data_IF_546137757437
#
_entry.id   IF_546137757437
#
_cell.length_a   1.000
_cell.length_b   1.000
_cell.length_c   1.000
_cell.angle_alpha   90.00
_cell.angle_beta   90.00
_cell.angle_gamma   90.00
#
_symmetry.space_group_name_H-M   'P 1'
#
loop_
_entity.id
_entity.type
_entity.pdbx_description
1 polymer ?
#
# COMPACT_ATOMS: atom_id res chain seq x y z
N UNK A 1 -33.70 34.96 -33.24
CA UNK A 1 -32.65 33.82 -33.12
C UNK A 1 -32.42 33.98 -31.40
N UNK A 2 -33.39 32.93 -31.03
CA UNK A 2 -33.56 32.73 -29.78
C UNK A 2 -32.45 31.95 -29.48
N UNK A 3 -31.87 32.45 -28.59
CA UNK A 3 -30.65 31.24 -27.37
C UNK A 3 -31.07 30.46 -26.39
N UNK A 4 -31.60 28.93 -26.56
CA UNK A 4 -31.36 28.50 -25.62
C UNK A 4 -30.25 28.27 -24.72
N UNK A 5 -30.80 28.90 -23.47
CA UNK A 5 -29.91 28.66 -22.41
C UNK A 5 -29.98 27.04 -21.77
N UNK A 6 -29.05 26.58 -22.07
CA UNK A 6 -29.02 24.93 -21.49
C UNK A 6 -28.73 25.06 -19.70
N UNK A 7 -29.74 25.10 -18.99
CA UNK A 7 -29.73 25.09 -17.70
C UNK A 7 -29.00 23.99 -17.10
N UNK A 8 -27.34 23.61 -16.88
CA UNK A 8 -26.88 22.23 -16.40
C UNK A 8 -27.14 22.45 -15.20
N UNK A 9 -28.44 21.37 -15.01
CA UNK A 9 -28.73 20.28 -13.63
C UNK A 9 -27.77 19.39 -12.36
N UNK A 10 -27.00 20.71 -11.97
CA UNK A 10 -26.10 19.48 -11.23
C UNK A 10 -26.96 18.88 -10.46
N UNK A 11 -26.98 17.54 -10.66
CA UNK A 11 -27.83 16.91 -9.63
C UNK A 11 -27.61 16.75 -7.98
N UNK A 12 -27.56 17.05 -7.25
CA UNK A 12 -26.85 16.80 -6.32
C UNK A 12 -27.43 15.35 -5.39
N UNK A 13 -26.56 14.25 -5.40
CA UNK A 13 -27.06 13.36 -4.87
C UNK A 13 -26.67 13.34 -3.07
N UNK A 14 -28.12 13.58 -3.13
CA UNK A 14 -28.32 13.18 -1.63
C UNK A 14 -28.54 11.67 -0.62
N UNK A 15 -27.83 11.58 -0.21
CA UNK A 15 -27.65 9.70 0.84
C UNK A 15 -29.55 9.84 0.93
N UNK A 16 -29.53 8.51 1.27
CA UNK A 16 -30.72 8.05 1.42
C UNK A 16 -30.65 6.84 2.36
N UNK A 17 -31.47 6.97 3.53
CA UNK A 17 -31.84 6.20 4.57
C UNK A 17 -31.32 4.26 4.05
N UNK A 18 -31.36 3.93 3.40
CA UNK A 18 -31.27 2.40 2.26
C UNK A 18 -29.86 2.27 1.95
N UNK A 19 -29.04 3.57 1.98
CA UNK A 19 -27.71 3.27 1.43
C UNK A 19 -26.94 2.68 2.07
N UNK A 20 -26.20 1.91 1.40
CA UNK A 20 -24.84 1.50 1.83
C UNK A 20 -23.36 2.09 1.86
N UNK A 21 -22.70 2.09 2.53
CA UNK A 21 -21.58 2.96 3.10
C UNK A 21 -20.18 2.39 2.74
N UNK A 22 -19.03 2.83 2.08
CA UNK A 22 -18.17 2.04 1.92
C UNK A 22 -16.82 3.11 1.94
N UNK A 23 -16.01 2.81 2.54
CA UNK A 23 -15.22 3.62 3.05
C UNK A 23 -13.63 3.46 2.16
N UNK A 24 -13.05 4.42 2.10
CA UNK A 24 -11.38 4.53 1.38
C UNK A 24 -10.91 5.21 2.22
N UNK A 25 -9.38 5.08 2.28
CA UNK A 25 -8.31 5.34 2.78
C UNK A 25 -7.11 6.48 1.53
N UNK A 26 -7.19 7.93 1.42
CA UNK A 26 -6.49 8.52 0.64
C UNK A 26 -5.59 9.24 1.38
N UNK A 27 -4.17 9.57 0.43
CA UNK A 27 -3.16 10.71 0.47
C UNK A 27 -3.46 11.68 -0.01
N UNK A 28 -3.44 13.09 0.36
CA UNK A 28 -3.48 14.03 -0.30
C UNK A 28 -2.30 14.59 0.23
N UNK A 29 -1.53 15.19 -0.90
CA UNK A 29 -0.16 15.59 -0.93
C UNK A 29 0.16 16.99 -2.16
N UNK A 30 0.75 17.92 -1.21
CA UNK A 30 1.26 19.01 -2.20
C UNK A 30 2.55 18.66 -3.32
N UNK A 31 2.44 19.82 -3.92
CA UNK A 31 3.25 19.74 -4.79
C UNK A 31 4.67 19.12 -4.61
N UNK A 32 5.12 19.17 -3.29
CA UNK A 32 6.18 19.10 -1.91
C UNK A 32 5.89 17.38 -1.83
N UNK A 33 5.20 16.77 -2.16
CA UNK A 33 4.57 15.93 -1.27
C UNK A 33 4.54 16.07 -0.33
N UNK A 34 4.72 16.83 0.75
CA UNK A 34 3.81 17.44 2.29
C UNK A 34 2.21 17.16 2.43
N UNK A 35 1.43 16.34 3.41
CA UNK A 35 0.06 15.82 3.41
C UNK A 35 -0.62 17.46 3.55
N UNK A 36 -1.60 17.45 2.46
CA UNK A 36 -2.46 18.52 2.96
C UNK A 36 -3.82 17.59 3.66
N UNK A 37 -4.16 18.23 4.97
CA UNK A 37 -5.11 18.28 5.82
C UNK A 37 -6.26 18.46 6.40
N UNK A 38 -6.66 19.49 5.43
CA UNK A 38 -7.58 20.48 5.57
C UNK A 38 -8.59 20.58 4.87
N UNK A 39 -8.73 19.07 3.53
CA UNK A 39 -9.63 18.89 2.59
C UNK A 39 -11.24 18.46 3.18
N UNK A 40 -12.46 19.22 2.88
CA UNK A 40 -13.62 18.82 3.19
C UNK A 40 -14.25 17.83 2.23
N UNK A 41 -15.30 17.45 2.70
CA UNK A 41 -15.72 16.33 1.92
C UNK A 41 -16.23 16.68 0.89
N UNK A 42 -16.41 18.23 0.19
CA UNK A 42 -17.00 18.50 -0.52
C UNK A 42 -16.51 18.70 -2.03
N UNK A 43 -15.24 18.74 -1.42
CA UNK A 43 -13.90 18.35 -2.41
C UNK A 43 -13.51 17.40 -3.06
N UNK A 44 -13.96 16.01 -2.41
CA UNK A 44 -13.54 14.82 -2.71
C UNK A 44 -14.97 14.55 -4.46
N UNK A 45 -14.54 14.11 -5.14
CA UNK A 45 -15.58 13.85 -6.04
C UNK A 45 -14.88 11.52 -6.36
N UNK A 46 -15.54 10.79 -5.89
CA UNK A 46 -15.51 9.65 -6.40
C UNK A 46 -16.51 9.00 -7.07
N UNK A 47 -16.33 8.37 -8.10
CA UNK A 47 -16.64 6.97 -8.90
C UNK A 47 -16.24 5.58 -8.72
N UNK A 48 -17.41 4.72 -8.60
CA UNK A 48 -17.31 3.57 -8.84
C UNK A 48 -17.76 2.35 -10.07
N UNK A 49 -17.61 2.00 -10.43
CA UNK A 49 -18.03 1.26 -11.88
C UNK A 49 -17.77 2.51 -12.90
N UNK A 50 -17.71 3.40 -13.14
CA UNK A 50 -17.67 4.66 -13.14
C UNK A 50 -18.77 5.61 -13.02
N UNK A 51 -20.10 5.29 -11.96
CA UNK A 51 -21.00 6.06 -11.90
C UNK A 51 -20.39 6.78 -10.23
N UNK A 52 -20.95 8.11 -10.57
CA UNK A 52 -20.74 9.02 -9.37
C UNK A 52 -21.43 8.83 -8.23
N UNK A 53 -20.41 9.12 -7.13
CA UNK A 53 -21.13 8.60 -5.67
C UNK A 53 -20.82 9.42 -4.85
N UNK A 54 -22.06 10.32 -4.08
CA UNK A 54 -22.20 11.00 -3.22
C UNK A 54 -20.84 11.26 -1.56
N UNK A 55 -19.96 11.47 -1.92
CA UNK A 55 -19.18 11.89 -0.60
C UNK A 55 -19.89 11.93 0.57
N UNK A 56 -20.18 11.54 1.53
CA UNK A 56 -21.01 11.89 2.88
C UNK A 56 -20.10 11.98 3.91
N UNK A 57 -18.54 11.58 4.21
CA UNK A 57 -18.03 12.11 4.94
C UNK A 57 -16.39 12.12 4.50
N UNK A 58 -15.70 12.74 4.96
CA UNK A 58 -14.36 12.81 4.50
C UNK A 58 -13.54 13.59 5.92
N UNK A 59 -12.57 12.86 6.60
CA UNK A 59 -11.81 13.19 7.99
C UNK A 59 -10.40 12.72 7.83
N UNK A 60 -9.53 12.88 9.29
CA UNK A 60 -8.92 12.31 9.43
C UNK A 60 -8.69 10.85 9.94
N UNK A 61 -7.92 9.82 9.27
CA UNK A 61 -8.24 8.50 9.58
C UNK A 61 -7.50 8.31 11.27
N UNK A 62 -8.44 8.20 11.85
CA UNK A 62 -8.44 7.49 13.16
C UNK A 62 -8.35 5.95 13.37
N UNK A 63 -8.51 5.18 12.52
CA UNK A 63 -8.64 3.80 13.18
C UNK A 63 -7.22 2.75 12.82
N UNK A 64 -7.16 2.23 13.91
CA UNK A 64 -5.79 1.63 13.94
C UNK A 64 -5.35 1.16 12.70
N UNK A 65 -3.49 1.06 12.62
CA UNK A 65 -2.95 0.63 11.53
C UNK A 65 -2.72 -0.90 11.60
N UNK A 66 -2.67 -1.76 10.51
CA UNK A 66 -2.11 -2.54 10.97
C UNK A 66 -1.09 -2.99 9.67
N UNK A 67 0.03 -3.11 10.21
CA UNK A 67 1.24 -2.83 8.95
C UNK A 67 2.18 -4.45 9.10
N UNK A 68 2.01 -4.39 7.53
CA UNK A 68 3.48 -5.68 7.65
C UNK A 68 4.33 -5.14 7.16
N UNK A 69 5.59 -5.61 7.55
CA UNK A 69 6.90 -4.67 7.20
C UNK A 69 7.58 -6.50 6.77
N UNK A 70 7.41 -6.21 5.41
CA UNK A 70 8.19 -7.03 4.57
C UNK A 70 9.87 -7.19 4.42
N UNK A 71 10.77 -7.73 4.57
CA UNK A 71 12.38 -6.98 4.62
C UNK A 71 13.24 -8.55 3.46
N UNK A 72 13.53 -7.85 2.37
CA UNK A 72 14.02 -8.58 1.47
C UNK A 72 15.06 -7.86 1.23
N UNK A 73 16.26 -7.94 2.21
CA UNK A 73 17.54 -7.26 2.37
C UNK A 73 18.54 -7.81 1.50
N UNK A 74 18.31 -9.09 0.98
CA UNK A 74 19.51 -10.04 0.56
C UNK A 74 20.57 -10.09 2.12
N UNK A 75 20.43 -10.32 2.76
CA UNK A 75 21.06 -10.28 4.60
C UNK A 75 21.66 -9.17 4.44
N UNK A 76 21.96 -7.97 4.31
CA UNK A 76 22.56 -7.18 4.17
C UNK A 76 22.29 -6.40 5.62
N UNK A 77 21.05 -6.43 6.30
CA UNK A 77 20.54 -5.93 7.47
C UNK A 77 19.90 -4.31 7.25
N UNK A 78 20.54 -3.65 6.23
CA UNK A 78 20.33 -1.85 5.75
C UNK A 78 18.61 -1.77 6.68
N UNK A 79 18.22 -2.06 6.17
CA UNK A 79 16.63 -1.51 6.63
C UNK A 79 16.52 -1.44 7.94
N UNK A 80 17.21 -2.08 9.23
CA UNK A 80 17.14 -2.37 10.34
C UNK A 80 16.79 -0.97 10.83
N UNK A 81 17.85 0.06 10.49
CA UNK A 81 17.76 1.18 11.51
C UNK A 81 16.35 2.27 10.80
N UNK A 82 16.18 1.99 9.62
CA UNK A 82 14.80 2.53 9.01
C UNK A 82 14.20 2.34 9.22
N UNK A 83 13.10 1.05 9.57
CA UNK A 83 12.33 -0.11 10.11
C UNK A 83 12.20 0.95 11.60
N UNK A 84 13.27 0.23 12.28
CA UNK A 84 12.72 1.10 14.03
C UNK A 84 12.31 2.11 13.63
N UNK A 85 12.81 3.36 13.54
CA UNK A 85 12.57 4.69 13.25
C UNK A 85 11.02 4.73 12.83
N UNK A 86 10.43 3.74 12.17
CA UNK A 86 9.40 4.27 10.92
C UNK A 86 8.25 3.68 12.29
N UNK A 87 8.51 2.33 12.74
CA UNK A 87 7.88 2.05 14.07
C UNK A 87 7.86 3.23 14.61
N UNK A 88 8.63 3.88 15.14
CA UNK A 88 8.43 4.83 16.68
C UNK A 88 7.55 5.54 16.23
N UNK A 89 8.06 6.31 14.80
CA UNK A 89 6.72 7.03 13.79
C UNK A 89 5.02 7.03 14.51
N UNK A 90 4.93 5.80 14.33
CA UNK A 90 3.72 5.45 14.08
C UNK A 90 3.45 3.88 15.51
N UNK A 91 4.05 4.20 16.56
CA UNK A 91 4.06 3.89 17.96
C UNK A 91 2.61 4.32 18.26
N UNK A 92 1.69 3.45 18.91
CA UNK A 92 0.25 3.91 19.41
C UNK A 92 -0.88 3.87 18.32
N UNK A 93 -0.26 4.03 17.10
CA UNK A 93 -1.34 4.04 16.00
C UNK A 93 -2.12 2.72 15.23
N UNK A 94 -1.12 1.68 15.53
CA UNK A 94 -1.50 0.37 15.05
C UNK A 94 -0.51 -0.59 15.85
N UNK A 95 -0.85 -1.83 15.24
CA UNK A 95 -0.05 -2.87 15.62
C UNK A 95 0.88 -3.35 14.17
N UNK A 96 2.28 -4.16 13.97
CA UNK A 96 3.16 -4.09 13.47
C UNK A 96 4.18 -5.97 13.42
N UNK A 97 3.43 -6.19 11.94
CA UNK A 97 4.31 -7.32 11.73
C UNK A 97 5.72 -7.21 11.24
N UNK A 98 6.93 -8.20 11.68
CA UNK A 98 7.90 -7.65 10.89
C UNK A 98 8.42 -9.89 10.24
N UNK A 99 8.73 -9.34 8.88
CA UNK A 99 9.22 -10.88 8.14
C UNK A 99 9.67 -10.37 7.13
N UNK A 100 10.86 -11.81 7.46
CA UNK A 100 12.21 -11.33 6.19
C UNK A 100 11.90 -12.29 5.15
N UNK A 101 11.89 -12.00 4.17
CA UNK A 101 12.68 -12.72 2.75
C UNK A 101 13.92 -13.23 2.45
N UNK A 102 14.17 -14.97 2.98
CA UNK A 102 15.55 -15.55 3.20
C UNK A 102 15.47 -16.50 2.44
N UNK A 103 15.01 -16.69 0.74
CA UNK A 103 14.62 -17.70 0.42
C UNK A 103 12.83 -18.12 0.68
N UNK A 104 12.94 -18.15 1.20
CA UNK A 104 10.65 -17.87 1.80
C UNK A 104 10.93 -16.83 3.00
N UNK A 105 9.58 -16.77 2.99
CA UNK A 105 8.79 -16.03 3.91
C UNK A 105 9.07 -16.19 5.56
N UNK A 106 9.81 -15.66 6.21
CA UNK A 106 9.66 -15.89 7.73
C UNK A 106 9.57 -14.81 8.64
N UNK A 107 8.45 -14.89 9.58
CA UNK A 107 8.01 -14.31 10.62
C UNK A 107 8.60 -13.97 11.68
N UNK A 108 9.34 -12.68 12.09
CA UNK A 108 10.26 -12.10 12.90
C UNK A 108 8.92 -12.57 14.53
N UNK A 109 8.03 -11.74 14.34
CA UNK A 109 7.41 -11.56 15.28
C UNK A 109 5.30 -11.01 14.60
N UNK A 110 4.51 -11.84 14.99
CA UNK A 110 3.33 -11.65 14.79
C UNK A 110 2.44 -10.08 15.18
N UNK A 111 1.59 -9.50 14.31
CA UNK A 111 1.10 -8.45 14.51
C UNK A 111 0.90 -8.02 16.07
N UNK A 112 1.55 -6.90 16.66
CA UNK A 112 1.63 -6.45 18.12
C UNK A 112 2.31 -4.92 18.08
N UNK A 113 1.56 -4.91 18.85
CA UNK A 113 1.97 -2.96 19.22
C UNK A 113 2.80 -3.08 20.62
N UNK A 114 3.16 -4.31 21.44
CA UNK A 114 4.36 -4.01 22.59
C UNK A 114 6.06 -3.73 21.79
N UNK A 115 6.24 -2.82 22.33
CA UNK A 115 7.06 -2.42 21.94
C UNK A 115 8.69 -3.01 22.38
N UNK A 116 9.05 -3.87 23.35
CA UNK A 116 9.88 -4.59 23.86
C UNK A 116 9.86 -5.99 22.85
N UNK A 117 9.05 -6.46 22.14
CA UNK A 117 8.68 -7.39 21.13
C UNK A 117 8.91 -7.33 19.94
N UNK A 118 8.57 -5.62 19.40
CA UNK A 118 8.88 -5.08 18.21
C UNK A 118 10.31 -5.15 17.90
N UNK A 119 11.18 -4.45 19.42
CA UNK A 119 12.65 -3.75 19.25
C UNK A 119 13.28 -5.49 18.98
N UNK A 120 13.17 -6.10 19.83
CA UNK A 120 13.62 -7.67 19.72
C UNK A 120 13.78 -7.87 18.53
N UNK A 121 12.67 -8.16 17.66
CA UNK A 121 12.27 -8.83 15.91
C UNK A 121 13.65 -7.29 15.39
N UNK A 122 13.42 -5.91 15.36
CA UNK A 122 14.20 -5.56 14.94
C UNK A 122 15.38 -6.13 15.13
N UNK A 123 15.57 -5.81 16.16
CA UNK A 123 17.15 -6.41 16.32
C UNK A 123 17.77 -7.48 15.84
N UNK A 124 17.14 -8.36 14.99
CA UNK A 124 17.12 -10.14 14.62
C UNK A 124 17.61 -9.13 13.12
N UNK A 125 17.16 -8.11 12.56
CA UNK A 125 17.83 -8.10 11.16
C UNK A 125 19.28 -7.18 11.18
N UNK A 126 19.94 -8.23 11.90
CA UNK A 126 21.78 -7.86 11.44
C UNK A 126 21.80 -8.48 9.74
N UNK A 127 23.21 -8.11 9.82
CA UNK A 127 24.16 -9.03 9.13
C UNK A 127 23.60 -10.38 8.66
N UNK A 128 23.67 -11.19 7.43
CA UNK A 128 23.20 -12.25 7.52
C UNK A 128 24.17 -12.58 6.14
N UNK A 129 24.21 -14.33 6.36
CA UNK A 129 24.61 -14.58 4.88
C UNK A 129 23.42 -14.07 3.61
N UNK A 130 24.29 -14.10 3.03
CA UNK A 130 23.69 -13.60 1.18
C UNK A 130 22.97 -14.53 0.85
N UNK A 131 21.57 -14.37 0.41
CA UNK A 131 20.80 -15.00 -0.22
C UNK A 131 20.76 -14.67 -2.12
N UNK A 132 22.07 -14.69 -2.38
CA UNK A 132 22.42 -14.21 -3.76
C UNK A 132 21.20 -15.14 -5.27
N UNK A 133 20.26 -15.83 -4.80
CA UNK A 133 19.79 -16.50 -5.75
C UNK A 133 18.68 -15.48 -6.01
N UNK A 134 18.32 -15.25 -4.62
CA UNK A 134 16.36 -14.22 -4.74
C UNK A 134 15.71 -14.96 -3.13
N UNK A 135 14.83 -14.50 -3.85
CA UNK A 135 13.83 -14.96 -2.31
C UNK A 135 11.92 -15.02 -3.08
N UNK A 136 11.37 -15.51 -1.95
CA UNK A 136 9.81 -15.20 -2.43
C UNK A 136 9.10 -14.27 -2.01
N UNK A 137 9.16 -13.24 -2.35
CA UNK A 137 8.50 -11.70 -2.23
C UNK A 137 7.65 -11.91 -2.12
N UNK A 138 6.58 -12.37 -3.42
CA UNK A 138 5.60 -12.49 -4.29
C UNK A 138 4.58 -13.59 -2.63
N UNK A 139 5.37 -14.54 -2.62
CA UNK A 139 4.24 -14.64 -0.81
C UNK A 139 4.05 -14.25 0.39
N UNK A 140 5.45 -13.19 0.42
CA UNK A 140 5.16 -12.66 1.63
C UNK A 140 4.38 -11.65 1.49
N UNK A 141 3.98 -10.34 -0.05
CA UNK A 141 2.96 -10.10 0.06
C UNK A 141 1.61 -11.12 -0.39
N UNK A 142 1.37 -11.65 -0.40
CA UNK A 142 0.06 -12.87 -0.59
C UNK A 142 -0.02 -13.09 0.75
N UNK A 143 0.82 -13.63 1.52
CA UNK A 143 0.64 -14.28 2.74
C UNK A 143 -0.18 -13.23 3.84
N UNK A 144 0.88 -11.66 3.93
CA UNK A 144 0.32 -10.42 4.41
C UNK A 144 -1.36 -9.53 4.40
N UNK A 145 -1.17 -10.02 2.72
CA UNK A 145 -2.97 -9.93 2.71
C UNK A 145 -4.12 -10.99 3.24
N UNK A 146 -3.51 -11.96 2.75
CA UNK A 146 -4.30 -13.12 3.55
C UNK A 146 -4.48 -12.93 4.64
N UNK A 147 -3.54 -12.38 5.69
CA UNK A 147 -3.19 -12.03 7.16
C UNK A 147 -4.49 -11.41 7.28
N UNK A 148 -4.72 -9.94 6.81
CA UNK A 148 -5.16 -9.11 6.82
C UNK A 148 -7.09 -9.23 6.70
N UNK A 149 -7.02 -10.06 5.81
CA UNK A 149 -8.48 -10.61 5.84
C UNK A 149 -8.88 -11.59 6.66
N UNK A 150 -8.28 -12.78 7.08
CA UNK A 150 -8.74 -13.38 8.23
C UNK A 150 -8.83 -12.44 9.29
N UNK A 151 -8.10 -11.32 9.58
CA UNK A 151 -7.73 -10.50 11.01
C UNK A 151 -9.11 -8.87 10.68
N UNK A 152 -9.70 -9.48 9.29
CA UNK A 152 -10.84 -7.55 9.38
C UNK A 152 -9.93 -6.61 9.49
N UNK A 153 -8.54 -6.41 9.20
CA UNK A 153 -7.87 -5.83 9.25
C UNK A 153 -8.55 -3.98 8.91
N UNK A 154 -9.12 -2.90 9.64
CA UNK A 154 -9.28 -1.41 9.40
C UNK A 154 -8.59 -0.81 8.65
N UNK A 155 -7.25 -0.70 8.61
CA UNK A 155 -6.27 -0.23 7.40
C UNK A 155 -5.20 -0.81 7.66
N UNK A 156 -5.28 -1.88 6.85
CA UNK A 156 -4.07 -2.59 6.57
C UNK A 156 -3.03 -2.10 5.19
N UNK A 157 -1.70 -1.97 5.67
CA UNK A 157 -0.86 -1.57 5.08
C UNK A 157 0.18 -2.92 4.74
N UNK A 158 0.74 -2.49 3.41
CA UNK A 158 2.09 -3.77 3.27
C UNK A 158 3.04 -2.78 3.24
N UNK A 159 3.84 -3.07 3.93
CA UNK A 159 5.47 -2.12 3.54
C UNK A 159 7.15 -3.15 3.32
N UNK A 160 7.16 -3.04 1.33
CA UNK A 160 7.73 -4.31 1.20
C UNK A 160 9.03 -3.88 0.54
N UNK A 161 10.31 -3.63 1.51
CA UNK A 161 11.65 -3.31 1.34
C UNK A 161 12.44 -4.36 1.22
N UNK A 162 13.03 -3.80 -0.47
CA UNK A 162 13.43 -5.05 -1.15
C UNK A 162 15.08 -4.23 -1.50
N UNK A 163 16.03 -4.97 -1.60
CA UNK A 163 17.29 -4.78 -2.26
C UNK A 163 17.22 -5.14 -4.19
N UNK A 164 15.81 -6.11 -4.35
CA UNK A 164 15.61 -6.73 -5.63
C UNK A 164 16.70 -8.08 -5.13
N UNK A 165 16.45 -8.77 -6.58
CA UNK A 165 16.83 -9.84 -6.85
C UNK A 165 16.10 -11.01 -7.54
N UNK A 166 16.51 -12.11 -7.77
CA UNK A 166 15.38 -13.57 -8.63
C UNK A 166 14.39 -13.18 -7.56
N UNK A 167 13.12 -13.26 -8.51
CA UNK A 167 12.45 -14.41 -7.64
C UNK A 167 12.11 -15.60 -7.55
N UNK A 168 11.71 -16.32 -6.93
CA UNK A 168 11.38 -18.05 -6.83
C UNK A 168 10.01 -18.22 -6.58
N UNK A 169 8.92 -17.51 -6.55
CA UNK A 169 7.91 -17.71 -6.24
C UNK A 169 7.07 -18.19 -7.54
N UNK A 170 6.42 -19.18 -7.29
CA UNK A 170 5.56 -19.73 -8.38
C UNK A 170 4.08 -18.83 -8.60
N UNK A 171 3.81 -18.20 -7.51
CA UNK A 171 2.21 -17.48 -7.64
C UNK A 171 2.36 -16.69 -8.84
N UNK A 172 1.43 -16.83 -9.95
CA UNK A 172 0.97 -15.82 -10.75
C UNK A 172 0.48 -14.62 -10.06
N UNK A 173 0.90 -13.49 -11.20
CA UNK A 173 0.75 -11.78 -10.37
C UNK A 173 -0.59 -12.18 -10.14
N UNK A 174 -1.62 -12.04 -11.22
CA UNK A 174 -3.18 -12.26 -11.10
C UNK A 174 -3.66 -12.77 -9.63
N UNK A 175 -3.46 -13.65 -9.30
CA UNK A 175 -3.53 -14.01 -7.93
C UNK A 175 -3.13 -13.39 -6.54
N UNK A 176 -1.79 -13.32 -6.68
CA UNK A 176 -1.66 -11.91 -5.82
C UNK A 176 -1.88 -10.34 -5.62
N UNK A 177 -2.54 -10.16 -6.54
CA UNK A 177 -3.35 -8.63 -6.87
C UNK A 177 -4.50 -8.87 -6.67
N UNK A 178 -5.21 -9.91 -7.07
CA UNK A 178 -6.49 -10.61 -6.88
C UNK A 178 -6.99 -10.08 -5.14
N UNK A 179 -5.73 -11.21 -4.35
CA UNK A 179 -5.76 -11.52 -2.93
C UNK A 179 -5.59 -10.13 -2.00
N UNK A 180 -4.41 -9.16 -2.87
CA UNK A 180 -3.75 -7.86 -2.20
C UNK A 180 -5.62 -6.77 -2.27
N UNK A 181 -6.02 -6.86 -3.57
CA UNK A 181 -7.31 -6.02 -4.09
C UNK A 181 -8.51 -6.35 -2.70
N UNK A 182 -8.41 -7.81 -2.65
CA UNK A 182 -9.64 -8.22 -1.76
C UNK A 182 -9.39 -8.08 -0.13
N UNK A 183 -7.98 -8.04 0.19
CA UNK A 183 -7.60 -7.53 1.75
C UNK A 183 -8.01 -5.97 2.03
N UNK A 184 -7.57 -5.10 0.97
CA UNK A 184 -8.05 -4.07 1.06
C UNK A 184 -6.95 -3.22 1.54
N UNK A 185 -5.74 -3.83 1.47
CA UNK A 185 -4.69 -3.06 2.23
C UNK A 185 -3.52 -2.52 1.31
N UNK A 186 -3.27 -1.35 1.27
CA UNK A 186 -2.73 -0.91 0.35
C UNK A 186 -0.75 -1.10 0.50
N UNK A 187 -0.22 -1.27 -0.75
CA UNK A 187 1.27 -1.83 -0.98
C UNK A 187 2.25 -0.55 -1.40
N UNK A 188 2.75 -0.69 -0.43
CA UNK A 188 3.75 0.39 -0.34
C UNK A 188 5.50 -0.56 -0.90
N UNK A 189 6.31 -0.39 -1.54
CA UNK A 189 7.34 -1.26 -2.66
C UNK A 189 8.14 0.34 -2.36
N UNK A 190 9.61 -0.01 -1.56
CA UNK A 190 10.52 0.65 -1.31
C UNK A 190 11.65 -0.38 -1.94
N UNK A 191 12.28 -0.11 -3.51
CA UNK A 191 13.33 -0.41 -3.74
C UNK A 191 14.84 0.37 -3.46
N UNK A 192 15.98 -0.48 -2.69
CA UNK A 192 17.07 -0.48 -2.71
C UNK A 192 17.76 -0.40 -4.01
N UNK A 193 18.24 -0.15 -5.25
CA UNK A 193 19.19 -0.38 -5.98
C UNK A 193 20.59 0.03 -5.85
N UNK A 194 21.70 -1.13 -5.51
CA UNK A 194 22.44 -0.76 -5.97
C UNK A 194 23.57 -2.29 -5.75
N UNK A 195 24.63 -2.15 -6.94
CA UNK A 195 25.67 -3.11 -7.09
C UNK A 195 26.41 -3.70 -6.12
N UNK A 196 26.55 -3.40 -4.79
CA UNK A 196 27.32 -3.75 -3.65
C UNK A 196 26.27 -4.24 -2.74
N UNK A 197 24.68 -4.52 -2.65
CA UNK A 197 23.74 -5.16 -1.86
C UNK A 197 23.56 -6.39 -2.33
N UNK A 198 23.56 -6.44 -3.80
CA UNK A 198 23.35 -8.00 -4.98
C UNK A 198 24.27 -8.26 -5.60
N UNK A 199 25.13 -8.78 -6.08
CA UNK A 199 26.06 -9.13 -6.98
C UNK A 199 25.00 -9.75 -8.18
N UNK A 200 25.10 -9.24 -9.24
CA UNK A 200 24.19 -9.61 -10.63
C UNK A 200 24.46 -11.46 -10.98
N UNK A 201 23.90 -11.92 -10.76
CA UNK A 201 24.48 -13.58 -10.86
C UNK A 201 23.61 -13.83 -12.23
N UNK A 202 24.87 -14.85 -12.78
CA UNK A 202 23.64 -14.93 -14.46
C UNK A 202 23.02 -15.95 -14.36
N UNK A 203 21.98 -16.10 -14.27
CA UNK A 203 20.81 -16.86 -14.34
C UNK A 203 21.03 -18.42 -15.24
N UNK A 204 20.84 -19.38 -14.48
CA UNK A 204 21.00 -20.97 -15.12
C UNK A 204 20.39 -21.46 -15.66
N UNK A 205 18.54 -20.88 -15.70
CA UNK A 205 17.56 -21.68 -16.29
C UNK A 205 16.59 -20.13 -16.60
N UNK A 206 16.82 -19.71 -18.01
CA UNK A 206 16.22 -18.68 -18.40
C UNK A 206 14.90 -18.24 -18.34
N UNK A 207 14.28 -19.64 -18.73
CA UNK A 207 12.94 -19.26 -19.05
C UNK A 207 12.12 -18.70 -18.06
N UNK A 208 12.01 -19.88 -17.08
CA UNK A 208 11.28 -20.07 -15.46
C UNK A 208 11.60 -18.73 -15.15
N UNK A 209 12.85 -18.81 -14.68
CA UNK A 209 13.10 -17.11 -13.75
C UNK A 209 13.10 -16.12 -14.32
N UNK A 210 12.51 -16.03 -15.78
CA UNK A 210 12.03 -15.10 -16.48
C UNK A 210 10.66 -15.00 -16.20
N UNK A 211 9.69 -15.88 -16.34
CA UNK A 211 7.99 -16.06 -16.07
C UNK A 211 7.96 -15.02 -14.18
N UNK A 212 8.78 -15.91 -13.20
CA UNK A 212 8.69 -14.88 -11.95
C UNK A 212 9.04 -13.89 -11.51
N UNK A 213 10.30 -13.49 -12.47
CA UNK A 213 10.60 -11.82 -12.45
C UNK A 213 9.40 -10.92 -13.15
N UNK A 214 9.22 -11.36 -14.08
CA UNK A 214 7.63 -10.35 -14.96
C UNK A 214 6.73 -10.61 -13.68
N UNK A 215 6.18 -11.96 -13.36
CA UNK A 215 5.42 -11.62 -12.41
C UNK A 215 5.41 -10.88 -10.92
N UNK A 216 6.30 -10.87 -10.59
CA UNK A 216 6.78 -9.71 -9.49
C UNK A 216 6.82 -8.59 -9.99
N UNK A 217 7.72 -8.25 -11.38
CA UNK A 217 7.75 -6.87 -11.59
C UNK A 217 6.26 -6.17 -11.89
N UNK A 218 5.27 -7.35 -12.37
CA UNK A 218 3.97 -6.43 -12.50
C UNK A 218 3.21 -6.54 -11.05
N UNK A 219 3.75 -7.44 -10.03
CA UNK A 219 2.85 -6.57 -9.04
C UNK A 219 3.47 -5.64 -8.09
N UNK A 220 4.97 -5.58 -7.99
CA UNK A 220 5.55 -4.20 -7.68
C UNK A 220 4.92 -3.17 -8.16
N UNK A 221 4.67 -3.48 -9.66
CA UNK A 221 4.21 -2.04 -10.75
C UNK A 221 2.66 -1.85 -9.66
N UNK A 222 2.17 -2.43 -10.49
CA UNK A 222 0.70 -2.56 -10.49
C UNK A 222 -0.16 -2.69 -9.08
N UNK A 223 0.52 -3.50 -8.15
CA UNK A 223 0.10 -3.53 -6.71
C UNK A 223 -0.08 -2.22 -6.01
N UNK A 224 1.07 -1.38 -6.60
CA UNK A 224 0.79 -0.08 -5.46
C UNK A 224 0.15 0.84 -6.19
N UNK A 225 0.08 0.83 -7.78
CA UNK A 225 -0.98 1.85 -8.06
C UNK A 225 -2.63 1.48 -7.50
N UNK A 226 -2.75 -0.13 -7.90
CA UNK A 226 -4.26 -0.38 -7.75
C UNK A 226 -4.48 -0.12 -6.51
N UNK A 227 -3.57 -0.56 -5.42
CA UNK A 227 -4.16 -0.13 -3.75
C UNK A 227 -3.93 0.64 -3.29
N UNK A 228 -3.67 2.07 -4.07
CA UNK A 228 -3.44 2.88 -3.48
C UNK A 228 -2.20 3.67 -3.05
N UNK A 229 -1.27 2.63 -2.91
CA UNK A 229 -0.07 2.68 -2.00
C UNK A 229 1.25 3.37 -3.32
N UNK A 230 2.59 3.36 -2.69
CA UNK A 230 3.88 3.30 -3.27
C UNK A 230 4.50 2.77 -4.28
N UNK A 231 5.37 3.15 -5.19
CA UNK A 231 6.50 2.13 -5.87
C UNK A 231 7.81 3.37 -5.45
N UNK A 232 9.06 3.24 -4.54
CA UNK A 232 9.74 4.33 -4.34
C UNK A 232 11.25 3.84 -4.82
N UNK A 233 11.93 3.85 -6.14
CA UNK A 233 13.62 3.75 -5.88
C UNK A 233 14.30 4.39 -5.30
N UNK A 234 15.32 4.26 -4.50
CA UNK A 234 16.30 4.77 -3.68
C UNK A 234 17.72 4.27 -4.52
N UNK A 235 18.22 5.20 -4.77
CA UNK A 235 19.61 5.11 -5.43
C UNK A 235 20.92 4.84 -4.64
N UNK A 236 20.58 5.16 -3.11
CA UNK A 236 21.25 5.19 -2.28
C UNK A 236 21.14 5.29 -0.74
N UNK A 237 21.27 4.28 -0.08
CA UNK A 237 21.14 3.21 1.38
C UNK A 237 21.24 4.11 2.53
N UNK A 238 21.36 5.68 2.20
CA UNK A 238 21.18 6.96 3.30
C UNK A 238 19.63 7.59 2.38
N UNK A 239 18.98 7.23 1.66
CA UNK A 239 17.64 7.70 1.30
C UNK A 239 16.71 6.60 1.83
N UNK A 240 16.52 5.49 2.44
CA UNK A 240 16.19 4.97 3.13
C UNK A 240 15.56 5.58 4.24
N UNK A 241 15.62 5.80 5.23
CA UNK A 241 15.78 6.41 6.18
C UNK A 241 15.02 7.65 5.99
N UNK A 242 14.90 8.62 4.73
CA UNK A 242 13.83 9.69 4.66
C UNK A 242 12.88 8.98 3.96
N UNK A 243 12.81 7.70 2.89
CA UNK A 243 11.68 7.69 2.20
C UNK A 243 10.37 7.11 3.36
N UNK A 244 11.15 5.83 3.90
CA UNK A 244 10.35 5.65 5.60
C UNK A 244 9.71 6.47 6.22
N UNK A 245 10.43 7.65 6.69
CA UNK A 245 10.22 8.79 6.96
C UNK A 245 9.05 9.36 6.44
N UNK A 246 8.57 9.37 5.31
CA UNK A 246 8.08 10.11 4.32
C UNK A 246 6.76 9.52 4.41
N UNK A 247 6.92 7.79 4.38
CA UNK A 247 5.90 7.17 4.09
C UNK A 247 4.99 7.11 5.23
N UNK A 248 5.50 7.19 6.78
CA UNK A 248 4.80 7.01 7.96
C UNK A 248 3.93 8.18 7.89
N UNK A 249 4.59 9.33 7.78
CA UNK A 249 4.19 10.72 7.86
C UNK A 249 3.09 11.11 6.70
N UNK A 250 2.94 9.98 5.74
CA UNK A 250 1.54 10.12 4.93
C UNK A 250 0.66 9.19 5.56
N UNK A 251 0.68 8.16 6.23
CA UNK A 251 0.19 7.30 6.62
C UNK A 251 -0.49 8.04 8.21
N UNK A 252 -0.17 8.64 8.84
CA UNK A 252 -0.58 9.65 10.04
C UNK A 252 -1.32 10.89 9.61
N UNK A 253 -1.21 11.30 8.04
CA UNK A 253 -2.21 12.35 7.84
C UNK A 253 -3.11 11.92 6.61
N UNK A 254 -3.15 10.40 6.51
CA UNK A 254 -4.53 9.59 5.62
C UNK A 254 -6.01 10.52 6.15
N UNK A 255 -6.54 10.43 5.08
CA UNK A 255 -8.33 10.87 5.03
C UNK A 255 -8.68 9.62 5.19
N UNK A 256 -9.68 8.98 5.71
CA UNK A 256 -10.72 8.24 5.57
C UNK A 256 -12.04 9.16 4.61
N UNK A 257 -12.17 8.37 3.79
CA UNK A 257 -13.65 8.76 3.16
C UNK A 257 -14.60 8.06 2.78
N UNK A 258 -15.79 8.39 3.19
CA UNK A 258 -17.01 8.00 3.41
C UNK A 258 -17.98 8.00 1.77
N UNK A 259 -18.20 6.92 1.21
CA UNK A 259 -19.07 7.31 0.15
C UNK A 259 -20.39 6.30 -0.09
N UNK A 260 -21.60 6.92 -0.37
CA UNK A 260 -22.77 6.52 -0.76
C UNK A 260 -23.15 5.31 -1.66
N UNK A 261 -23.43 4.27 -1.50
CA UNK A 261 -24.08 3.25 -2.24
C UNK A 261 -25.49 2.93 -2.30
N UNK A 262 -26.00 3.68 -3.71
CA UNK A 262 -27.68 3.69 -3.30
C UNK A 262 -28.16 2.29 -3.53
N UNK A 263 -29.51 1.89 -2.68
CA UNK A 263 -29.93 1.09 -2.35
C UNK A 263 -30.34 0.39 -3.78
N UNK A 264 -30.36 -1.04 -4.41
CA UNK A 264 -29.80 -1.83 -5.35
C UNK A 264 -29.25 -1.48 -6.72
N UNK A 265 -28.13 -0.72 -6.19
CA UNK A 265 -26.97 -0.55 -7.35
C UNK A 265 -25.89 -1.47 -6.88
N UNK A 266 -25.56 -2.40 -7.48
CA UNK A 266 -24.57 -3.49 -7.62
C UNK A 266 -22.95 -2.91 -7.09
N UNK A 267 -22.38 -2.88 -6.19
CA UNK A 267 -20.57 -2.58 -6.03
C UNK A 267 -20.23 -3.10 -7.42
N UNK A 268 -19.15 -2.12 -7.70
CA UNK A 268 -17.77 -2.68 -8.09
C UNK A 268 -17.01 -2.57 -7.71
N UNK A 269 -15.86 -3.25 -8.01
CA UNK A 269 -13.97 -3.12 -7.49
C UNK A 269 -13.64 -2.18 -7.75
N UNK A 270 -13.79 -1.17 -9.19
CA UNK A 270 -13.54 -0.15 -9.85
C UNK A 270 -13.64 1.14 -9.45
N UNK A 271 -12.67 1.76 -8.72
CA UNK A 271 -12.72 2.83 -8.56
C UNK A 271 -12.00 4.40 -8.62
N UNK A 272 -12.61 5.37 -8.68
CA UNK A 272 -11.89 6.29 -9.14
C UNK A 272 -12.04 7.76 -7.83
N UNK A 273 -11.06 8.11 -7.41
CA UNK A 273 -10.80 9.26 -6.51
C UNK A 273 -10.34 10.44 -6.83
N UNK A 274 -11.11 11.54 -6.76
CA UNK A 274 -9.89 12.52 -7.36
C UNK A 274 -10.65 13.81 -6.83
N UNK A 275 -10.24 15.29 -6.41
CA UNK A 275 -10.24 15.96 -5.51
C UNK A 275 -10.34 16.93 -5.83
N UNK A 276 -11.05 18.21 -5.84
CA UNK A 276 -11.33 19.38 -6.74
C UNK A 276 -10.15 20.50 -6.41
N UNK A 277 -9.54 20.34 -5.29
CA UNK A 277 -8.58 21.65 -5.25
C UNK A 277 -7.33 21.64 -6.09
N UNK A 278 -6.51 22.37 -6.60
CA UNK A 278 -5.56 23.23 -7.42
C UNK A 278 -4.19 22.47 -6.84
N UNK A 279 -3.52 21.95 -7.04
CA UNK A 279 -2.20 21.76 -6.91
C UNK A 279 -2.04 20.74 -5.48
N UNK A 280 -3.30 19.86 -5.48
CA UNK A 280 -3.09 18.63 -4.84
C UNK A 280 -3.34 17.44 -5.58
N UNK A 281 -2.30 16.78 -5.38
CA UNK A 281 -2.75 15.44 -5.91
C UNK A 281 -3.11 14.46 -4.84
N UNK A 282 -4.30 13.25 -4.96
CA UNK A 282 -4.32 12.16 -4.58
C UNK A 282 -3.32 10.69 -4.60
N UNK A 283 -3.20 9.90 -3.52
CA UNK A 283 -3.04 8.50 -3.84
C UNK A 283 -4.22 8.22 -3.01
N UNK A 284 -5.06 7.20 -3.84
CA UNK A 284 -6.08 6.43 -3.32
C UNK A 284 -6.18 5.00 -4.79
N UNK A 285 -6.76 3.87 -3.95
CA UNK A 285 -6.92 2.51 -4.62
C UNK A 285 -7.65 3.30 -5.89
N UNK A 286 -7.74 2.39 -6.53
CA UNK A 286 -8.04 2.35 -8.30
C UNK A 286 -8.91 1.11 -8.27
N UNK A 287 -8.55 0.04 -7.12
CA UNK A 287 -9.58 -1.38 -7.01
C UNK A 287 -10.20 -1.66 -5.71
N UNK A 288 -10.82 -1.96 -5.28
CA UNK A 288 -11.36 -2.15 -3.95
C UNK A 288 -11.69 -3.70 -3.97
N UNK A 289 -12.29 -4.16 -2.41
CA UNK A 289 -12.80 -5.45 -2.55
C UNK A 289 -14.32 -5.60 -2.91
N UNK A 290 -14.79 -6.21 -3.27
CA UNK A 290 -16.18 -6.20 -3.54
C UNK A 290 -17.25 -6.70 -2.67
N UNK A 291 -17.17 -6.72 -1.11
CA UNK A 291 -17.51 -6.49 -0.21
C UNK A 291 -18.37 -5.45 0.15
#
# INVERSE_FOLDING_TARGET
>A
MGRLLAAVIVACLVPHAQDRFRTVYVTAVDSRGAPVTDLSAAEFAVKEGGQSRAVVRAEPATAPLHVALLIDDNGTGIFRYSVARFIDRLLGRGQFTISTVTGQPLKLVDYTANVEALNEAVGKLTARPATPDGGQLLEAIFEAAKDFQRREAARPIIVALTVGGEEHSTLPARHVLDTLRQSGAALHVMIVSGGALRSTVTPTRPSALLEENLNLSEVLGDGPRQSGGTHTEIVATTGVAGGLQQLADALTHQYRVDYAIPDGAKPSSRLSVSVKRKGVTLRAPTAIPDR
#
